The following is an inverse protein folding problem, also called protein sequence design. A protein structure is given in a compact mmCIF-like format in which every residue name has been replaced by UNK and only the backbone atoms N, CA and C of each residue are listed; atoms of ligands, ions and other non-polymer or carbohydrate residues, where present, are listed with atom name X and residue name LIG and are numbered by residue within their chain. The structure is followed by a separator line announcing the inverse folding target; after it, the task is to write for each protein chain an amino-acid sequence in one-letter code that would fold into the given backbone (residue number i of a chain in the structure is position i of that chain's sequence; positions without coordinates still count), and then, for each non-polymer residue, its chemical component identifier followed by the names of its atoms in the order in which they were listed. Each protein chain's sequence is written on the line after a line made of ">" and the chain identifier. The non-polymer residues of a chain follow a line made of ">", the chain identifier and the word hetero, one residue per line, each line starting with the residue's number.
data_IF_178868683385
#
_entry.id   IF_178868683385
#
_cell.length_a   1.000
_cell.length_b   1.000
_cell.length_c   1.000
_cell.angle_alpha   90.00
_cell.angle_beta   90.00
_cell.angle_gamma   90.00
#
_symmetry.space_group_name_H-M   'P 1'
#
loop_
_entity.id
_entity.type
_entity.pdbx_description
1 polymer ?
#
# COMPACT_ATOMS: atom_id res chain seq x y z
N UNK A 1 -10.47 -62.81 -40.98
CA UNK A 1 -10.89 -64.49 -40.27
C UNK A 1 -9.80 -64.21 -38.87
N UNK A 2 -9.07 -64.01 -38.31
CA UNK A 2 -8.26 -64.02 -37.27
C UNK A 2 -8.80 -62.59 -36.77
N UNK A 3 -8.03 -61.29 -37.40
CA UNK A 3 -8.44 -60.00 -37.17
C UNK A 3 -9.51 -59.66 -36.87
N UNK A 4 -10.85 -60.59 -37.44
CA UNK A 4 -12.13 -60.57 -37.37
C UNK A 4 -12.63 -60.76 -36.30
N UNK A 5 -12.22 -61.68 -35.48
CA UNK A 5 -12.48 -62.33 -34.42
C UNK A 5 -12.15 -61.51 -33.38
N UNK A 6 -10.89 -61.36 -33.43
CA UNK A 6 -9.94 -60.04 -32.04
C UNK A 6 -10.83 -59.27 -32.12
N UNK A 7 -11.34 -58.05 -33.31
CA UNK A 7 -12.07 -57.48 -32.86
C UNK A 7 -13.52 -56.99 -32.19
N UNK A 8 -14.15 -58.63 -32.74
CA UNK A 8 -15.30 -58.77 -31.93
C UNK A 8 -14.89 -59.18 -30.54
N UNK A 9 -13.99 -59.89 -30.37
CA UNK A 9 -13.93 -60.24 -28.40
C UNK A 9 -13.58 -58.52 -28.14
N UNK A 10 -12.68 -58.02 -28.56
CA UNK A 10 -12.33 -56.60 -28.74
C UNK A 10 -13.99 -55.66 -28.18
N UNK A 11 -14.59 -55.75 -28.99
CA UNK A 11 -16.33 -54.93 -29.07
C UNK A 11 -16.46 -55.58 -27.60
N UNK A 12 -17.04 -56.79 -27.22
CA UNK A 12 -17.11 -57.57 -26.14
C UNK A 12 -17.17 -56.69 -24.82
N UNK A 13 -15.37 -56.55 -24.57
CA UNK A 13 -14.90 -55.79 -24.03
C UNK A 13 -15.21 -54.63 -24.06
N UNK A 14 -15.40 -54.39 -24.80
CA UNK A 14 -15.31 -52.76 -24.55
C UNK A 14 -17.19 -52.16 -24.22
N UNK A 15 -18.07 -53.35 -24.46
CA UNK A 15 -19.35 -52.85 -24.37
C UNK A 15 -19.48 -53.22 -23.05
N UNK A 16 -19.02 -54.37 -22.29
CA UNK A 16 -18.57 -55.00 -21.02
C UNK A 16 -18.33 -53.52 -20.01
N UNK A 17 -17.43 -52.98 -20.46
CA UNK A 17 -16.88 -52.08 -20.12
C UNK A 17 -17.78 -50.94 -19.15
N UNK A 18 -18.53 -50.94 -20.89
CA UNK A 18 -19.20 -49.70 -20.79
C UNK A 18 -20.36 -49.39 -20.10
N UNK A 19 -20.82 -50.90 -19.94
CA UNK A 19 -22.33 -51.03 -18.75
C UNK A 19 -21.62 -50.58 -17.12
N UNK A 20 -20.09 -50.70 -16.93
CA UNK A 20 -19.41 -49.95 -16.01
C UNK A 20 -19.58 -48.98 -15.56
N UNK A 21 -19.00 -47.66 -16.77
CA UNK A 21 -18.73 -46.49 -16.68
C UNK A 21 -19.16 -45.60 -15.36
N UNK A 22 -20.38 -45.90 -14.93
CA UNK A 22 -20.91 -44.74 -13.41
C UNK A 22 -19.93 -45.49 -12.74
N UNK A 23 -19.81 -46.93 -12.51
CA UNK A 23 -19.09 -47.74 -11.21
C UNK A 23 -17.78 -47.14 -11.34
N UNK A 24 -16.78 -46.66 -12.49
CA UNK A 24 -15.47 -46.39 -13.01
C UNK A 24 -15.31 -45.17 -12.23
N UNK A 25 -16.43 -44.28 -12.84
CA UNK A 25 -16.52 -42.61 -12.60
C UNK A 25 -16.32 -42.78 -11.37
N UNK A 26 -17.77 -43.57 -10.38
CA UNK A 26 -17.42 -43.27 -9.32
C UNK A 26 -16.25 -43.58 -8.63
N UNK A 27 -16.03 -44.29 -8.83
CA UNK A 27 -14.43 -44.84 -8.07
C UNK A 27 -13.40 -43.94 -8.50
N UNK A 28 -13.31 -43.09 -9.18
CA UNK A 28 -12.21 -42.75 -9.88
C UNK A 28 -12.42 -41.06 -8.93
N UNK A 29 -13.87 -40.68 -8.88
CA UNK A 29 -13.97 -39.32 -8.33
C UNK A 29 -13.70 -39.71 -6.65
N UNK A 30 -14.12 -40.51 -5.96
CA UNK A 30 -13.61 -41.73 -5.02
C UNK A 30 -12.10 -41.21 -4.00
N UNK A 31 -11.27 -41.70 -5.47
CA UNK A 31 -9.90 -41.61 -5.34
C UNK A 31 -9.29 -39.95 -5.83
N UNK A 32 -9.64 -39.65 -6.54
CA UNK A 32 -9.34 -38.42 -6.81
C UNK A 32 -9.55 -37.40 -5.13
N UNK A 33 -10.93 -37.56 -4.19
CA UNK A 33 -11.41 -37.22 -2.98
C UNK A 33 -9.75 -37.42 -2.14
N UNK A 34 -9.70 -38.53 -2.42
CA UNK A 34 -8.68 -39.26 -1.30
C UNK A 34 -7.20 -38.38 -1.54
N UNK A 35 -6.95 -38.39 -3.22
CA UNK A 35 -5.81 -37.64 -2.71
C UNK A 35 -5.51 -36.45 -3.16
N UNK A 36 -6.29 -35.46 -3.23
CA UNK A 36 -6.77 -34.24 -2.70
C UNK A 36 -6.07 -33.77 -1.20
N UNK A 37 -7.22 -34.29 -0.50
CA UNK A 37 -7.18 -34.62 0.94
C UNK A 37 -5.86 -35.26 1.51
N UNK A 38 -5.10 -35.98 1.23
CA UNK A 38 -3.83 -36.63 1.12
C UNK A 38 -2.96 -35.50 1.04
N UNK A 39 -3.00 -35.05 -0.07
CA UNK A 39 -2.29 -34.07 -0.31
C UNK A 39 -1.99 -32.72 0.18
N UNK A 40 -3.24 -32.09 0.43
CA UNK A 40 -3.40 -31.40 1.33
C UNK A 40 -2.64 -31.46 2.74
N UNK A 41 -3.33 -33.09 3.80
CA UNK A 41 -2.41 -33.02 4.48
C UNK A 41 -0.92 -33.27 4.68
N UNK A 42 -0.15 -33.73 3.56
CA UNK A 42 1.24 -34.00 3.45
C UNK A 42 1.82 -32.27 3.54
N UNK A 43 1.44 -31.77 2.81
CA UNK A 43 1.77 -30.16 2.36
C UNK A 43 1.68 -29.70 3.98
N UNK A 44 0.59 -29.66 5.17
CA UNK A 44 0.29 -29.06 5.98
C UNK A 44 1.13 -29.54 6.83
N UNK A 45 1.51 -30.54 7.06
CA UNK A 45 2.28 -31.69 8.13
C UNK A 45 3.89 -31.25 8.00
N UNK A 46 4.39 -31.08 6.64
CA UNK A 46 5.77 -31.00 6.11
C UNK A 46 6.22 -29.37 5.82
N UNK A 47 4.74 -28.11 6.21
CA UNK A 47 5.11 -26.81 6.17
C UNK A 47 5.04 -26.35 7.59
N UNK A 48 4.23 -27.36 8.65
CA UNK A 48 3.98 -26.63 9.75
C UNK A 48 2.93 -25.48 9.67
N UNK A 49 1.77 -26.17 8.68
CA UNK A 49 0.14 -25.09 8.69
C UNK A 49 -1.01 -25.93 9.56
N UNK A 50 -1.53 -24.70 9.62
CA UNK A 50 -2.36 -24.48 10.79
C UNK A 50 -4.10 -25.13 10.16
N UNK A 51 -4.79 -25.32 10.75
CA UNK A 51 -6.55 -25.79 10.62
C UNK A 51 -6.71 -24.32 11.41
N UNK A 52 -6.99 -23.45 10.01
CA UNK A 52 -7.63 -22.08 10.10
C UNK A 52 -9.23 -22.32 10.86
N UNK A 53 -9.54 -21.45 11.46
CA UNK A 53 -10.91 -21.32 12.17
C UNK A 53 -11.42 -20.64 10.88
N UNK A 54 -13.34 -20.69 10.74
CA UNK A 54 -14.07 -20.23 9.77
C UNK A 54 -14.82 -19.93 10.72
N UNK A 55 -15.34 -18.29 10.03
CA UNK A 55 -16.78 -17.34 10.84
C UNK A 55 -17.36 -16.87 9.76
N UNK A 56 -18.15 -16.09 10.21
CA UNK A 56 -19.09 -15.49 9.85
C UNK A 56 -19.23 -14.20 10.37
N UNK A 57 -18.68 -13.85 10.78
CA UNK A 57 -18.56 -12.30 11.90
C UNK A 57 -17.69 -11.46 10.98
N UNK A 58 -17.30 -11.91 9.73
CA UNK A 58 -16.65 -10.33 8.72
C UNK A 58 -14.81 -10.52 8.90
N UNK A 59 -14.72 -10.91 10.12
CA UNK A 59 -13.11 -11.21 10.16
C UNK A 59 -12.29 -11.83 9.80
N UNK A 60 -11.11 -11.06 9.33
CA UNK A 60 -9.62 -11.76 9.08
C UNK A 60 -8.73 -11.77 10.23
N UNK A 61 -8.28 -12.75 10.50
CA UNK A 61 -7.27 -12.72 11.76
C UNK A 61 -6.41 -13.66 11.52
N UNK A 62 -5.43 -12.85 11.04
CA UNK A 62 -4.06 -14.10 10.79
C UNK A 62 -2.31 -13.85 11.78
N UNK A 63 -2.02 -14.85 12.55
CA UNK A 63 -1.32 -14.63 13.44
C UNK A 63 0.08 -14.94 12.98
N UNK A 64 1.50 -14.51 12.75
CA UNK A 64 2.68 -15.01 12.05
C UNK A 64 1.88 -15.75 10.50
N UNK A 65 1.45 -15.11 9.64
CA UNK A 65 1.28 -15.57 8.38
C UNK A 65 2.06 -15.76 7.58
N UNK A 66 2.74 -16.40 6.78
CA UNK A 66 3.81 -16.46 5.59
C UNK A 66 2.93 -17.20 4.54
N UNK A 67 3.71 -16.21 3.39
CA UNK A 67 3.81 -16.81 2.34
C UNK A 67 3.98 -17.93 1.40
N UNK A 68 2.89 -19.03 1.03
CA UNK A 68 3.39 -20.32 0.91
C UNK A 68 4.09 -20.61 -0.13
N UNK A 69 4.04 -19.78 -1.11
CA UNK A 69 5.44 -19.76 -2.00
C UNK A 69 6.53 -19.63 -1.91
N UNK A 70 6.65 -18.08 -1.33
CA UNK A 70 8.65 -17.40 -1.11
C UNK A 70 8.43 -17.93 0.02
N UNK A 71 7.88 -18.58 1.11
CA UNK A 71 8.76 -19.45 2.30
C UNK A 71 9.17 -20.24 1.55
N UNK A 72 9.42 -21.34 0.25
CA UNK A 72 9.46 -22.47 0.37
C UNK A 72 10.86 -21.50 -0.80
N UNK A 73 11.00 -20.66 -1.26
CA UNK A 73 12.43 -19.70 -2.17
C UNK A 73 13.22 -19.36 -1.16
N UNK A 74 13.26 -18.85 -0.38
CA UNK A 74 14.06 -18.68 0.89
C UNK A 74 14.52 -20.07 1.72
N UNK A 75 15.77 -19.47 2.38
CA UNK A 75 16.39 -20.56 3.53
C UNK A 75 15.28 -20.75 4.56
N UNK A 76 15.37 -21.68 5.30
CA UNK A 76 14.86 -22.05 6.29
C UNK A 76 14.49 -20.81 7.79
N UNK A 77 13.64 -20.80 8.11
CA UNK A 77 13.39 -19.59 9.37
C UNK A 77 13.88 -18.41 8.66
N UNK A 78 14.20 -17.81 7.42
CA UNK A 78 14.19 -16.70 7.37
C UNK A 78 13.70 -16.09 7.03
N UNK A 79 12.11 -16.33 6.45
CA UNK A 79 10.87 -16.01 5.97
C UNK A 79 10.00 -14.75 7.35
N UNK A 80 10.13 -13.33 7.22
CA UNK A 80 9.85 -12.73 8.36
C UNK A 80 7.71 -13.20 8.33
N UNK A 81 7.83 -13.49 9.52
CA UNK A 81 6.38 -13.76 9.49
C UNK A 81 5.14 -12.50 9.40
N UNK A 82 4.03 -12.06 9.36
CA UNK A 82 3.24 -10.87 9.65
C UNK A 82 1.90 -11.07 10.16
N UNK A 83 1.29 -10.63 10.91
CA UNK A 83 0.30 -10.73 11.45
C UNK A 83 -0.42 -9.33 10.36
N UNK A 84 -2.28 -10.34 10.35
CA UNK A 84 -2.76 -9.48 9.35
C UNK A 84 -4.30 -9.52 10.23
N UNK A 85 -4.71 -8.47 10.69
CA UNK A 85 -6.04 -8.00 11.38
C UNK A 85 -6.64 -7.38 10.49
N UNK A 86 -7.92 -7.96 10.03
CA UNK A 86 -9.17 -7.02 8.97
C UNK A 86 -10.69 -7.35 9.83
N UNK A 87 -11.43 -6.21 9.71
CA UNK A 87 -13.27 -6.33 10.48
C UNK A 87 -13.54 -5.75 9.32
N UNK A 88 -15.16 -6.29 9.78
CA UNK A 88 -15.98 -4.92 9.07
C UNK A 88 -16.13 -3.60 9.80
N UNK A 89 -15.71 -3.40 10.98
CA UNK A 89 -15.69 -1.49 11.85
C UNK A 89 -13.91 -1.17 11.95
N UNK A 90 -13.42 -1.22 12.91
CA UNK A 90 -12.77 -0.10 12.70
C UNK A 90 -10.85 -0.17 12.11
N UNK A 91 -10.81 -2.08 11.48
CA UNK A 91 -9.75 -2.61 10.50
C UNK A 91 -10.45 -2.74 9.01
N UNK A 92 -11.13 -2.24 8.51
CA UNK A 92 -12.06 -2.22 7.59
C UNK A 92 -10.47 -1.90 6.48
N UNK A 93 -9.90 -1.11 6.58
CA UNK A 93 -8.96 -0.49 5.25
C UNK A 93 -7.61 -0.02 5.42
N UNK A 94 -6.91 -1.01 5.94
CA UNK A 94 -5.38 -0.89 5.66
C UNK A 94 -4.22 -0.01 4.51
N UNK A 95 -4.24 1.00 4.89
CA UNK A 95 -3.00 1.83 4.20
C UNK A 95 -1.94 1.50 4.42
N UNK A 96 -0.96 1.02 3.17
CA UNK A 96 0.30 0.26 3.66
C UNK A 96 1.37 0.89 2.81
N UNK A 97 2.18 1.57 3.09
CA UNK A 97 3.25 2.75 3.02
C UNK A 97 4.67 1.89 3.63
N UNK A 98 5.24 2.61 2.31
CA UNK A 98 6.85 2.06 2.83
C UNK A 98 7.68 2.04 1.48
N UNK A 99 9.22 2.06 1.29
CA UNK A 99 9.93 1.80 0.16
C UNK A 99 9.43 0.52 -0.42
N UNK A 100 9.71 0.70 -1.86
CA UNK A 100 9.49 -0.48 -3.02
C UNK A 100 10.59 -1.26 -3.03
N UNK A 101 10.40 -2.70 -2.98
CA UNK A 101 10.98 -3.81 -2.50
C UNK A 101 10.96 -4.28 -1.30
N UNK A 102 10.15 -3.73 -0.44
CA UNK A 102 10.23 -4.02 1.38
C UNK A 102 9.20 -4.97 1.51
N UNK A 103 8.79 -5.49 0.79
CA UNK A 103 7.49 -6.65 0.94
C UNK A 103 6.29 -6.29 1.44
N UNK A 104 5.83 -5.08 0.55
CA UNK A 104 4.15 -4.59 0.75
C UNK A 104 3.39 -5.70 -0.10
N UNK A 105 3.52 -5.96 -1.28
CA UNK A 105 3.13 -6.80 -2.28
C UNK A 105 2.86 -8.39 -1.98
N UNK A 106 4.17 -8.86 -1.23
CA UNK A 106 4.49 -10.27 -0.47
C UNK A 106 3.05 -9.77 0.73
N UNK A 107 3.44 -9.21 1.72
CA UNK A 107 2.40 -9.07 2.72
C UNK A 107 0.50 -9.50 2.23
N UNK A 108 0.07 -8.57 1.04
CA UNK A 108 -1.06 -8.34 0.96
C UNK A 108 -1.38 -9.81 -0.09
N UNK A 109 -0.36 -10.33 -1.07
CA UNK A 109 -0.75 -11.67 -1.71
C UNK A 109 -0.64 -12.30 -0.30
N UNK A 110 -0.08 -12.32 0.26
CA UNK A 110 0.03 -13.77 1.51
C UNK A 110 -1.46 -13.77 2.04
N UNK A 111 -1.95 -12.68 2.44
CA UNK A 111 -3.46 -12.71 3.05
C UNK A 111 -4.24 -13.43 2.32
N UNK A 112 -4.23 -12.91 0.76
CA UNK A 112 -5.44 -13.07 -0.44
C UNK A 112 -5.42 -14.70 -0.48
N UNK A 113 -3.71 -15.46 -0.53
CA UNK A 113 -3.76 -16.48 -0.63
C UNK A 113 -3.91 -17.71 0.56
N UNK A 114 -4.34 -16.82 2.00
CA UNK A 114 -4.38 -17.43 3.08
C UNK A 114 -5.33 -17.83 3.66
N UNK A 115 -6.65 -16.72 2.74
CA UNK A 115 -8.19 -16.36 3.09
C UNK A 115 -8.74 -17.78 1.38
N UNK A 116 -7.81 -17.67 0.58
CA UNK A 116 -8.32 -18.77 -0.64
C UNK A 116 -8.12 -20.34 -0.14
N UNK A 117 -6.45 -20.29 0.60
CA UNK A 117 -6.78 -21.67 0.76
C UNK A 117 -7.47 -22.25 2.14
N UNK A 118 -8.51 -21.33 2.86
CA UNK A 118 -8.61 -21.36 3.80
C UNK A 118 -10.23 -22.28 3.14
N UNK A 119 -10.49 -21.29 2.24
CA UNK A 119 -12.16 -21.40 1.30
C UNK A 119 -12.03 -22.82 0.85
N UNK A 120 -10.71 -23.03 0.05
CA UNK A 120 -10.49 -24.38 -0.85
C UNK A 120 -10.18 -25.47 0.73
N UNK A 121 -10.36 -25.47 1.97
CA UNK A 121 -10.34 -26.93 2.88
C UNK A 121 -8.97 -27.29 3.65
N UNK A 122 -8.09 -26.17 2.89
CA UNK A 122 -6.51 -26.44 3.01
C UNK A 122 -6.49 -26.25 4.46
N UNK A 123 -5.31 -26.85 5.36
CA UNK A 123 -5.08 -25.55 6.12
C UNK A 123 -3.65 -24.72 5.57
N UNK A 124 -3.18 -23.69 6.26
CA UNK A 124 -2.71 -22.39 6.54
C UNK A 124 -1.34 -22.04 6.56
N UNK A 125 -0.64 -21.43 6.28
CA UNK A 125 0.63 -21.72 6.65
C UNK A 125 0.84 -19.61 7.60
N UNK A 126 -0.06 -20.11 8.93
CA UNK A 126 0.10 -19.41 9.88
C UNK A 126 0.29 -20.06 11.34
N UNK A 127 0.81 -18.98 12.35
CA UNK A 127 0.73 -19.46 13.87
C UNK A 127 -0.81 -19.63 14.37
N UNK A 128 -1.66 -18.98 13.33
CA UNK A 128 -3.35 -19.26 14.00
C UNK A 128 -3.91 -18.04 12.79
N UNK A 129 -5.03 -18.42 12.57
CA UNK A 129 -5.82 -18.05 11.52
C UNK A 129 -7.58 -18.52 12.09
N UNK A 130 -8.29 -16.97 11.69
CA UNK A 130 -9.87 -17.29 12.13
C UNK A 130 -10.02 -15.81 11.02
N UNK A 131 -10.80 -16.43 9.94
CA UNK A 131 -10.78 -16.39 8.57
C UNK A 131 -12.37 -16.34 8.22
N UNK A 132 -12.73 -14.67 8.14
CA UNK A 132 -14.47 -14.88 7.51
C UNK A 132 -14.44 -15.61 5.94
N UNK A 133 -15.59 -15.89 5.61
CA UNK A 133 -16.03 -16.63 4.11
C UNK A 133 -15.75 -15.29 3.30
N UNK A 134 -15.07 -14.81 2.06
CA UNK A 134 -15.24 -14.39 1.57
C UNK A 134 -15.74 -14.29 0.35
N UNK A 135 -16.78 -13.64 -0.22
CA UNK A 135 -17.64 -13.82 -1.72
C UNK A 135 -16.70 -13.75 -2.97
N UNK A 136 -15.58 -12.92 -3.02
CA UNK A 136 -14.64 -12.80 -3.47
C UNK A 136 -13.40 -12.14 -3.33
N UNK A 137 -12.29 -12.52 -4.01
CA UNK A 137 -11.01 -11.60 -3.86
C UNK A 137 -10.68 -11.18 -5.24
N UNK A 138 -10.90 -10.15 -5.22
CA UNK A 138 -10.64 -8.62 -6.26
C UNK A 138 -8.91 -8.44 -5.57
N UNK A 139 -7.70 -8.36 -6.90
CA UNK A 139 -6.40 -7.97 -6.77
C UNK A 139 -6.43 -6.72 -8.12
N UNK A 140 -5.97 -5.70 -7.77
CA UNK A 140 -5.23 -4.78 -8.55
C UNK A 140 -3.49 -5.01 -7.95
N UNK A 141 -3.13 -5.79 -8.31
CA UNK A 141 -1.35 -6.10 -7.78
C UNK A 141 -0.68 -5.88 -9.35
N UNK A 142 -0.35 -4.60 -10.23
CA UNK A 142 0.54 -4.54 -11.54
C UNK A 142 1.16 -5.33 -11.74
N UNK A 143 0.49 -5.17 -13.13
CA UNK A 143 0.42 -6.21 -14.92
C UNK A 143 2.10 -5.68 -15.34
N UNK A 144 2.94 -7.09 -15.16
CA UNK A 144 4.10 -6.74 -16.58
C UNK A 144 3.02 -6.43 -17.26
N UNK A 145 4.12 -5.04 -18.49
CA UNK A 145 3.41 -4.33 -19.43
C UNK A 145 2.68 -5.01 -20.04
N UNK A 146 1.34 -5.14 -20.92
CA UNK A 146 1.03 -6.02 -22.24
C UNK A 146 1.23 -4.83 -23.48
N UNK A 147 2.00 -4.64 -23.45
CA UNK A 147 2.38 -3.67 -25.39
C UNK A 147 1.80 -4.05 -26.30
N UNK A 148 1.41 -5.31 -26.00
CA UNK A 148 0.31 -5.90 -27.39
C UNK A 148 -0.97 -5.53 -27.32
N UNK A 149 -1.67 -4.94 -26.80
CA UNK A 149 -2.71 -4.47 -26.75
C UNK A 149 -3.52 -2.99 -27.11
N UNK A 150 -2.58 -2.25 -27.42
CA UNK A 150 -2.96 -0.97 -27.73
C UNK A 150 -3.25 -0.19 -27.13
N UNK A 151 -3.66 -0.43 -25.66
CA UNK A 151 -4.18 0.50 -24.57
C UNK A 151 -3.04 1.30 -23.62
N UNK A 152 -3.27 2.13 -23.24
CA UNK A 152 -2.20 2.73 -22.11
C UNK A 152 -2.24 1.66 -20.85
N UNK A 153 -1.14 1.93 -20.43
CA UNK A 153 -0.92 0.73 -19.34
C UNK A 153 -2.41 1.32 -17.99
N UNK A 154 -2.36 2.61 -18.38
CA UNK A 154 -3.23 3.52 -16.97
C UNK A 154 -4.38 3.60 -17.34
N UNK A 155 -5.11 3.43 -18.35
CA UNK A 155 -6.19 3.01 -18.94
C UNK A 155 -6.82 1.67 -18.52
N UNK A 156 -5.52 0.39 -18.86
CA UNK A 156 -5.84 -0.72 -18.37
C UNK A 156 -6.25 -0.98 -16.98
N UNK A 157 -5.64 -0.04 -15.80
CA UNK A 157 -5.12 0.52 -14.46
C UNK A 157 -6.70 1.04 -14.17
N UNK A 158 -7.16 1.78 -14.90
CA UNK A 158 -8.44 2.46 -14.79
C UNK A 158 -9.66 1.53 -14.74
N UNK A 159 -9.93 0.60 -15.77
CA UNK A 159 -10.24 -0.48 -16.53
C UNK A 159 -10.60 -1.78 -15.09
N UNK A 160 -9.63 -2.22 -14.86
CA UNK A 160 -9.58 -2.99 -13.50
C UNK A 160 -10.20 -2.36 -12.08
N UNK A 161 -10.04 -1.09 -11.76
CA UNK A 161 -10.56 -0.52 -10.56
C UNK A 161 -11.69 -0.57 -10.76
N UNK A 162 -12.35 -0.18 -12.18
CA UNK A 162 -14.07 0.11 -12.56
C UNK A 162 -14.38 -1.19 -11.82
N UNK A 163 -13.93 -2.32 -12.39
CA UNK A 163 -14.17 -3.12 -12.42
C UNK A 163 -14.55 -3.99 -10.90
N UNK A 164 -13.54 -3.65 -10.18
CA UNK A 164 -13.63 -3.52 -8.94
C UNK A 164 -14.48 -3.06 -7.98
N UNK A 165 -14.54 -2.04 -8.32
CA UNK A 165 -16.01 -1.15 -7.79
C UNK A 165 -17.05 -1.72 -8.01
N UNK A 166 -17.48 -2.03 -9.16
CA UNK A 166 -18.39 -2.41 -9.42
C UNK A 166 -19.24 -3.45 -9.21
N UNK A 167 -18.41 -4.20 -8.81
CA UNK A 167 -18.53 -6.17 -8.69
C UNK A 167 -18.17 -6.41 -7.22
N UNK A 168 -17.42 -6.04 -5.99
CA UNK A 168 -17.18 -5.83 -5.05
C UNK A 168 -18.47 -5.63 -4.20
N UNK A 169 -18.59 -6.30 -2.73
CA UNK A 169 -19.59 -6.15 -1.80
C UNK A 169 -18.97 -6.33 -0.93
N UNK A 170 -19.50 -5.89 0.32
CA UNK A 170 -19.38 -5.75 1.68
C UNK A 170 -18.39 -6.97 2.50
N UNK A 171 -18.94 -7.93 1.75
CA UNK A 171 -17.94 -9.01 1.85
C UNK A 171 -16.90 -9.49 1.07
N UNK A 172 -16.11 -8.67 0.18
CA UNK A 172 -15.68 -8.95 -0.64
C UNK A 172 -13.75 -8.84 0.15
N UNK A 173 -13.15 -9.52 -0.48
CA UNK A 173 -11.61 -9.15 0.37
C UNK A 173 -11.02 -8.15 -0.83
N UNK A 174 -10.26 -7.13 -0.61
CA UNK A 174 -9.90 -6.03 -2.13
C UNK A 174 -8.15 -5.74 -1.91
N UNK A 175 -7.50 -6.47 -3.10
CA UNK A 175 -5.92 -6.53 -2.47
C UNK A 175 -5.37 -4.68 -4.01
N UNK A 176 -5.40 -3.67 -3.72
CA UNK A 176 -4.86 -2.58 -4.55
C UNK A 176 -3.37 -2.42 -4.37
N UNK A 177 -2.35 -2.25 -5.22
CA UNK A 177 -1.27 -2.25 -5.29
C UNK A 177 -0.68 -0.59 -6.19
N UNK A 178 -0.55 0.45 -5.96
CA UNK A 178 0.31 1.50 -6.45
C UNK A 178 -0.90 1.92 -7.43
N UNK A 179 -2.03 2.28 -7.03
CA UNK A 179 -2.98 2.87 -7.81
C UNK A 179 -2.66 4.58 -8.05
N UNK A 180 -2.98 4.49 -9.36
CA UNK A 180 -2.68 6.39 -9.82
C UNK A 180 -1.39 6.48 -10.70
N UNK A 181 -0.17 5.59 -10.38
CA UNK A 181 1.20 5.89 -10.85
C UNK A 181 1.32 6.39 -12.27
N UNK A 182 0.53 5.79 -13.34
CA UNK A 182 0.47 6.13 -14.59
C UNK A 182 -0.25 7.47 -14.74
N UNK A 183 -0.10 8.54 -14.00
CA UNK A 183 -1.04 9.82 -14.97
C UNK A 183 0.12 10.82 -13.73
N UNK A 184 -0.51 12.07 -13.81
CA UNK A 184 0.13 13.52 -13.05
C UNK A 184 0.19 12.87 -11.71
N UNK A 185 0.91 13.45 -10.59
CA UNK A 185 0.94 13.06 -9.53
C UNK A 185 -0.47 13.42 -8.51
N UNK A 186 -1.20 14.97 -8.82
CA UNK A 186 -1.96 15.37 -8.39
C UNK A 186 -3.38 14.20 -9.08
N UNK A 187 -3.20 13.99 -10.21
CA UNK A 187 -4.64 13.25 -11.03
C UNK A 187 -4.43 12.06 -10.08
N UNK A 188 -3.35 11.17 -9.69
CA UNK A 188 -3.65 9.84 -9.42
C UNK A 188 -3.63 10.09 -7.90
N UNK A 189 -3.46 10.90 -7.26
CA UNK A 189 -3.65 11.13 -6.02
C UNK A 189 -5.19 11.01 -5.41
N UNK A 190 -5.66 11.92 -6.11
CA UNK A 190 -7.36 12.23 -6.34
C UNK A 190 -7.94 11.16 -6.61
N UNK A 191 -7.55 10.34 -7.51
CA UNK A 191 -8.24 9.10 -8.32
C UNK A 191 -7.87 7.91 -6.50
N UNK A 192 -7.01 7.79 -6.10
CA UNK A 192 -6.29 6.54 -5.07
C UNK A 192 -7.43 6.92 -3.51
N UNK A 193 -7.48 8.87 -3.35
CA UNK A 193 -7.99 9.07 -2.32
C UNK A 193 -9.75 9.06 -2.44
N UNK A 194 -10.03 9.68 -3.59
CA UNK A 194 -11.51 8.66 -3.89
C UNK A 194 -11.76 7.34 -3.99
N UNK A 195 -10.88 6.74 -4.72
CA UNK A 195 -11.26 5.09 -4.49
C UNK A 195 -10.70 4.65 -2.90
N UNK A 196 -10.63 4.91 -2.10
CA UNK A 196 -10.16 4.76 -0.92
C UNK A 196 -11.53 5.21 0.09
N UNK A 197 -11.88 6.45 -0.37
CA UNK A 197 -13.10 6.62 0.40
C UNK A 197 -14.10 6.07 -0.01
N UNK A 198 -14.56 5.67 -1.71
CA UNK A 198 -15.79 5.12 -1.66
C UNK A 198 -15.91 3.25 -1.45
N UNK A 199 -14.10 3.07 -1.28
CA UNK A 199 -14.23 1.53 -0.37
C UNK A 199 -14.60 1.41 0.99
N UNK A 200 -13.49 2.15 1.54
CA UNK A 200 -13.91 2.01 3.14
C UNK A 200 -15.29 2.45 3.73
N UNK A 201 -15.82 3.32 3.06
CA UNK A 201 -17.31 3.72 3.29
C UNK A 201 -18.68 2.61 3.73
N UNK A 202 -19.13 2.36 5.01
CA UNK A 202 -19.77 1.65 5.03
C UNK A 202 -21.13 1.85 4.37
N UNK A 203 -21.69 2.54 3.99
CA UNK A 203 -22.78 2.96 3.47
C UNK A 203 -23.04 2.82 1.96
N UNK A 204 -21.43 2.74 1.19
CA UNK A 204 -21.26 2.49 0.04
C UNK A 204 -21.02 1.41 -0.68
N UNK A 205 -19.70 0.77 0.25
CA UNK A 205 -18.98 -0.32 -0.29
C UNK A 205 -18.64 -1.01 1.06
N UNK A 206 -17.73 -0.69 1.78
CA UNK A 206 -17.28 -1.08 3.15
C UNK A 206 -16.44 -2.60 3.27
N UNK A 207 -16.33 -2.56 2.36
CA UNK A 207 -15.18 -3.63 1.78
C UNK A 207 -13.30 -3.97 2.76
N UNK A 208 -13.40 -5.55 3.21
CA UNK A 208 -12.06 -5.16 3.79
C UNK A 208 -10.95 -5.27 2.71
N UNK A 209 -9.88 -4.06 3.04
CA UNK A 209 -9.23 -3.75 1.67
C UNK A 209 -7.61 -3.55 2.54
N UNK A 210 -6.69 -4.21 1.56
CA UNK A 210 -5.06 -3.94 1.68
C UNK A 210 -4.74 -3.13 0.53
N UNK A 211 -4.31 -1.73 0.75
CA UNK A 211 -4.18 -0.96 -0.41
C UNK A 211 -2.67 -0.51 0.04
N UNK A 212 -1.46 -0.92 -0.69
CA UNK A 212 -0.64 -0.10 -1.00
C UNK A 212 0.05 0.59 -1.38
N UNK A 213 0.64 1.92 -1.20
CA UNK A 213 1.10 3.34 -1.73
C UNK A 213 2.17 3.67 -1.83
N UNK A 214 2.14 4.82 -3.11
CA UNK A 214 3.52 5.97 -2.52
C UNK A 214 2.57 6.94 -2.15
N UNK A 215 1.75 7.53 -2.32
CA UNK A 215 1.06 8.92 -1.79
C UNK A 215 1.03 8.74 -0.44
N UNK A 216 2.04 9.17 0.56
CA UNK A 216 2.32 9.73 1.81
C UNK A 216 1.06 10.46 2.60
N UNK A 217 0.21 11.15 2.16
CA UNK A 217 -0.73 12.18 1.56
C UNK A 217 -1.64 11.48 2.19
N UNK A 218 -2.37 10.15 1.83
CA UNK A 218 -3.42 8.92 2.01
C UNK A 218 -3.50 8.43 3.26
N UNK A 219 -1.79 8.89 3.93
CA UNK A 219 -2.04 8.23 5.41
C UNK A 219 -2.93 9.09 6.10
N UNK A 220 -3.46 10.78 6.03
CA UNK A 220 -3.92 11.34 6.54
C UNK A 220 -5.50 10.64 6.73
N UNK A 221 -5.98 10.19 6.01
CA UNK A 221 -7.19 9.26 5.50
C UNK A 221 -7.42 8.77 6.79
N UNK A 222 -5.93 8.02 7.70
CA UNK A 222 -6.78 7.35 9.06
C UNK A 222 -6.74 8.74 10.28
N UNK A 223 -7.75 8.42 10.79
CA UNK A 223 -8.47 9.72 11.95
C UNK A 223 -10.13 10.68 10.97
N UNK A 224 -9.67 10.46 10.06
CA UNK A 224 -10.50 11.12 8.54
C UNK A 224 -11.86 10.33 8.43
N UNK A 225 -11.40 9.06 8.05
CA UNK A 225 -12.49 8.37 7.64
C UNK A 225 -12.36 6.91 8.48
N UNK A 226 -13.38 6.28 8.76
CA UNK A 226 -13.73 5.49 9.91
C UNK A 226 -13.68 3.86 9.33
N UNK A 227 -12.93 3.29 10.21
CA UNK A 227 -12.29 1.84 9.67
C UNK A 227 -11.14 1.70 9.18
N UNK A 228 -10.66 3.09 8.63
CA UNK A 228 -8.93 3.30 8.23
C UNK A 228 -7.98 3.33 9.38
N UNK A 229 -6.91 2.33 8.77
CA UNK A 229 -5.72 2.44 9.70
C UNK A 229 -4.27 2.58 8.75
N UNK A 230 -3.28 3.18 9.26
CA UNK A 230 -2.08 2.69 8.52
C UNK A 230 -1.44 2.11 9.19
N UNK A 231 -0.40 1.23 8.06
CA UNK A 231 0.11 0.33 8.50
C UNK A 231 1.95 0.40 7.40
N UNK A 232 2.73 0.42 8.10
CA UNK A 232 4.15 0.57 7.33
C UNK A 232 5.09 -0.72 7.78
N UNK A 233 6.02 -0.89 6.69
CA UNK A 233 7.16 -1.52 6.76
C UNK A 233 8.44 -1.52 7.51
N UNK A 234 8.50 -1.76 8.79
CA UNK A 234 9.43 -1.44 9.64
C UNK A 234 11.30 -1.41 9.68
N UNK A 235 11.61 -0.58 9.21
CA UNK A 235 13.00 0.13 8.86
C UNK A 235 13.73 -0.23 10.03
N UNK A 236 14.96 -0.72 9.71
CA UNK A 236 16.11 -0.45 10.91
C UNK A 236 17.34 0.78 10.40
N UNK A 237 17.27 1.50 10.67
CA UNK A 237 18.66 2.60 10.20
C UNK A 237 19.74 1.68 10.88
N UNK A 238 21.21 1.85 10.35
CA UNK A 238 22.45 1.48 11.05
C UNK A 238 23.49 2.04 10.23
N UNK A 239 23.77 3.47 11.20
CA UNK A 239 24.29 4.84 10.51
C UNK A 239 23.61 5.13 9.37
N UNK A 240 24.60 5.29 7.75
CA UNK A 240 23.86 5.50 6.48
C UNK A 240 23.31 4.57 5.78
N UNK A 241 23.46 2.89 6.65
CA UNK A 241 22.47 2.17 5.72
C UNK A 241 21.33 1.54 6.20
N UNK A 242 20.20 1.20 5.39
CA UNK A 242 18.91 1.00 5.83
C UNK A 242 18.73 -1.16 5.84
N UNK A 243 18.05 -1.53 6.58
CA UNK A 243 17.74 -3.05 6.62
C UNK A 243 16.22 -2.54 6.43
N UNK A 244 15.84 -3.70 5.80
CA UNK A 244 14.53 -3.73 5.96
C UNK A 244 14.16 -5.22 6.78
N UNK A 245 13.62 -4.94 7.40
CA UNK A 245 13.15 -5.78 8.40
C UNK A 245 11.82 -7.10 8.14
N UNK A 246 11.44 -6.28 6.85
CA UNK A 246 9.71 -7.00 6.24
C UNK A 246 9.11 -6.78 6.92
N UNK A 247 8.77 -6.62 8.35
CA UNK A 247 7.93 -6.44 9.38
C UNK A 247 6.81 -5.50 8.93
N UNK A 248 5.42 -5.83 9.01
CA UNK A 248 4.33 -4.75 9.20
C UNK A 248 4.15 -4.28 10.38
N UNK A 249 4.04 -2.96 10.52
CA UNK A 249 3.94 -2.18 12.12
C UNK A 249 2.56 -1.47 11.94
N UNK A 250 2.13 -0.81 12.91
CA UNK A 250 0.88 -0.08 12.80
C UNK A 250 1.79 1.45 12.69
N UNK A 251 1.18 2.19 12.08
CA UNK A 251 1.50 3.81 11.95
C UNK A 251 1.78 3.89 10.21
N UNK A 252 1.83 5.25 9.71
CA UNK A 252 3.01 5.86 8.75
C UNK A 252 3.84 5.89 8.16
N UNK A 253 4.21 5.87 7.45
CA UNK A 253 6.07 5.73 7.17
C UNK A 253 5.94 7.30 7.35
N UNK A 254 6.99 7.38 8.49
CA UNK A 254 7.70 9.07 9.03
C UNK A 254 8.53 9.61 7.70
N UNK A 255 9.68 8.74 6.92
CA UNK A 255 10.39 8.85 5.61
C UNK A 255 10.41 8.74 4.62
N UNK A 256 10.58 8.81 3.69
CA UNK A 256 10.84 8.36 2.24
C UNK A 256 12.33 8.08 2.06
N UNK A 257 12.29 6.72 1.57
CA UNK A 257 13.92 6.46 1.94
C UNK A 257 14.47 5.50 0.27
N UNK A 258 13.72 6.62 -0.60
CA UNK A 258 14.26 6.64 -2.01
C UNK A 258 15.95 6.85 -2.32
N UNK A 259 16.62 8.03 -1.75
CA UNK A 259 18.12 8.10 -1.77
C UNK A 259 18.86 6.37 -1.29
N UNK A 260 18.27 5.81 0.05
CA UNK A 260 19.36 4.93 0.39
C UNK A 260 18.58 3.53 -0.27
N UNK A 261 17.62 3.48 -0.78
CA UNK A 261 17.57 2.20 -1.64
C UNK A 261 18.44 2.45 -2.83
N UNK A 262 18.34 3.76 -3.31
CA UNK A 262 19.16 4.17 -4.29
C UNK A 262 20.86 3.61 -4.29
N UNK A 263 21.41 3.98 -2.77
CA UNK A 263 22.56 3.41 -2.24
C UNK A 263 22.29 2.09 -2.60
N UNK A 264 21.35 1.25 -1.78
CA UNK A 264 21.84 -0.06 -2.23
C UNK A 264 22.06 -1.29 -3.39
N UNK A 265 21.23 0.02 -4.13
CA UNK A 265 21.13 -0.26 -5.81
C UNK A 265 22.96 -0.18 -6.43
N UNK A 266 23.67 0.83 -5.91
CA UNK A 266 24.70 0.79 -5.97
C UNK A 266 24.38 1.90 -7.25
N UNK A 267 23.86 3.06 -7.17
CA UNK A 267 24.04 4.48 -7.47
C UNK A 267 25.25 5.29 -7.14
N UNK A 268 26.36 5.63 -7.83
CA UNK A 268 26.87 6.60 -7.43
C UNK A 268 27.18 7.72 -6.72
N UNK A 269 28.01 7.63 -5.44
CA UNK A 269 27.87 8.70 -4.42
C UNK A 269 27.67 10.32 -5.23
N UNK A 270 28.41 10.58 -5.90
CA UNK A 270 28.36 12.15 -6.52
C UNK A 270 26.89 12.33 -6.86
N UNK A 271 25.95 11.05 -7.26
CA UNK A 271 24.21 11.23 -7.76
C UNK A 271 23.52 11.35 -6.69
N UNK A 272 24.15 10.62 -5.61
CA UNK A 272 23.22 10.26 -4.21
C UNK A 272 23.70 11.85 -3.52
N UNK A 273 24.34 12.25 -3.39
CA UNK A 273 25.05 13.19 -2.63
C UNK A 273 24.37 14.94 -3.16
N UNK A 274 24.02 14.85 -4.24
CA UNK A 274 23.35 15.85 -5.13
C UNK A 274 21.51 15.86 -5.29
N UNK A 275 21.31 13.97 -5.16
CA UNK A 275 20.07 14.09 -4.68
C UNK A 275 19.48 14.43 -3.00
N UNK A 276 20.37 14.31 -2.12
CA UNK A 276 19.93 14.68 -0.42
C UNK A 276 20.39 16.37 -0.89
N UNK A 277 20.98 17.46 -1.85
CA UNK A 277 20.74 18.62 -1.46
C UNK A 277 19.87 19.15 -2.72
N UNK A 278 18.72 17.85 -3.71
CA UNK A 278 17.69 18.78 -4.17
C UNK A 278 16.32 18.37 -3.43
N UNK A 279 16.17 17.05 -2.36
CA UNK A 279 15.11 16.92 -1.65
C UNK A 279 14.64 17.74 -0.72
N UNK A 280 15.88 18.05 -0.03
CA UNK A 280 16.06 19.32 0.76
C UNK A 280 15.40 20.57 0.76
N UNK A 281 15.68 20.94 -1.02
CA UNK A 281 15.76 22.46 -1.57
C UNK A 281 13.62 21.97 -2.05
N UNK A 282 13.40 20.85 -2.60
CA UNK A 282 11.85 20.56 -3.03
C UNK A 282 11.14 20.75 -1.38
N UNK A 283 11.64 20.10 -0.33
CA UNK A 283 10.44 19.58 0.78
C UNK A 283 10.39 21.27 1.16
N UNK A 284 12.19 22.23 1.30
CA UNK A 284 11.56 23.71 1.53
C UNK A 284 10.90 24.53 0.30
N UNK A 285 11.09 24.39 -0.64
CA UNK A 285 10.17 24.80 -1.32
C UNK A 285 8.53 24.52 -1.46
N UNK A 286 8.36 23.18 -0.56
CA UNK A 286 7.34 22.45 -0.72
C UNK A 286 6.06 23.42 0.42
N UNK A 287 7.39 23.43 1.49
CA UNK A 287 7.46 24.53 2.98
C UNK A 287 6.82 25.89 2.69
N UNK A 288 7.72 26.25 1.79
CA UNK A 288 7.49 27.64 1.46
C UNK A 288 5.94 28.37 0.58
N UNK A 289 5.51 27.09 -0.28
CA UNK A 289 4.72 27.24 -0.96
C UNK A 289 3.31 26.96 -0.13
N UNK A 290 3.13 26.03 0.65
CA UNK A 290 2.02 25.58 1.44
C UNK A 290 2.00 27.07 2.75
N UNK A 291 2.93 27.50 2.67
CA UNK A 291 3.09 29.11 3.86
C UNK A 291 2.25 30.33 3.03
N UNK A 292 2.65 30.21 2.02
CA UNK A 292 1.74 31.11 0.99
C UNK A 292 0.57 31.07 1.09
N UNK A 293 -0.24 29.75 0.71
CA UNK A 293 -0.94 29.06 0.26
C UNK A 293 -2.03 29.49 1.90
N UNK A 294 -1.30 29.16 3.15
CA UNK A 294 -1.93 29.46 4.17
C UNK A 294 -2.12 30.61 4.13
N UNK A 295 -1.18 31.63 3.83
CA UNK A 295 -1.12 33.20 3.83
C UNK A 295 -2.23 33.69 3.42
N UNK A 296 -2.55 33.06 2.09
CA UNK A 296 -3.15 33.56 0.69
C UNK A 296 -4.79 32.83 0.93
N UNK A 297 -4.74 32.30 1.75
CA UNK A 297 -6.53 31.99 1.92
C UNK A 297 -7.05 31.95 2.98
N UNK A 298 -6.59 33.22 4.32
CA UNK A 298 -6.72 33.86 5.13
C UNK A 298 -7.65 35.20 5.04
N UNK A 299 -7.67 35.18 3.76
CA UNK A 299 -8.68 36.66 3.31
C UNK A 299 -9.97 36.52 2.97
N UNK A 300 -10.16 34.89 2.60
CA UNK A 300 -12.28 34.63 2.04
C UNK A 300 -12.57 33.78 2.78
N UNK A 301 -13.41 33.79 3.36
CA UNK A 301 -14.76 33.06 4.01
C UNK A 301 -14.38 31.92 5.07
N UNK A 302 -15.64 32.17 6.33
CA UNK A 302 -15.89 32.15 7.57
C UNK A 302 -16.53 30.66 7.04
N UNK A 303 -16.46 29.98 8.18
CA UNK A 303 -16.90 28.61 8.79
C UNK A 303 -16.08 27.27 8.28
N UNK A 304 -15.97 26.65 9.32
CA UNK A 304 -15.86 25.32 9.79
C UNK A 304 -14.41 25.60 10.29
N UNK A 305 -14.11 25.56 10.66
CA UNK A 305 -13.19 24.38 12.08
C UNK A 305 -12.58 24.85 13.19
N UNK A 306 -13.56 24.76 14.18
CA UNK A 306 -13.24 24.62 15.90
C UNK A 306 -12.73 23.47 16.24
N UNK A 307 -12.14 23.41 17.36
CA UNK A 307 -11.45 22.21 17.94
C UNK A 307 -9.90 21.59 17.67
N UNK A 308 -8.90 21.99 17.96
CA UNK A 308 -8.25 21.43 18.57
C UNK A 308 -6.99 21.95 19.53
N UNK A 309 -6.46 23.16 19.64
CA UNK A 309 -5.94 23.72 20.71
C UNK A 309 -5.42 22.68 22.00
N UNK A 310 -4.42 21.83 21.40
CA UNK A 310 -3.58 22.05 22.79
C UNK A 310 -2.06 20.89 22.77
N UNK A 311 -1.25 21.77 22.68
CA UNK A 311 0.11 21.45 23.05
C UNK A 311 0.96 21.14 21.97
N UNK A 312 1.23 22.78 21.60
CA UNK A 312 3.03 23.45 21.40
C UNK A 312 2.94 24.40 21.86
N UNK A 313 2.97 24.85 22.78
CA UNK A 313 4.03 25.93 23.75
C UNK A 313 5.47 25.76 23.28
N UNK A 314 5.52 27.07 22.12
CA UNK A 314 7.24 27.76 22.03
C UNK A 314 6.84 28.64 21.74
N UNK A 315 6.50 30.14 21.81
CA UNK A 315 6.62 31.17 21.57
C UNK A 315 6.47 31.67 19.70
N UNK A 316 5.19 32.62 19.89
CA UNK A 316 4.17 33.13 18.79
C UNK A 316 5.10 34.76 19.05
N UNK A 317 5.71 35.60 19.09
CA UNK A 317 6.41 36.23 20.02
C UNK A 317 7.76 37.83 19.09
N UNK A 318 8.62 36.84 18.11
CA UNK A 318 9.82 37.21 17.53
C UNK A 318 9.69 36.90 15.96
N UNK A 319 8.17 37.31 15.21
CA UNK A 319 8.71 36.97 13.77
C UNK A 319 8.18 38.33 12.99
N UNK A 320 8.60 39.53 13.45
CA UNK A 320 8.82 40.71 12.46
C UNK A 320 8.95 40.01 11.14
N UNK A 321 8.22 39.86 10.03
CA UNK A 321 9.08 38.99 9.02
C UNK A 321 10.15 39.58 7.85
N UNK A 322 10.64 38.87 6.97
CA UNK A 322 11.06 39.17 6.07
C UNK A 322 9.90 39.79 5.34
N UNK A 323 8.78 39.85 4.96
CA UNK A 323 8.08 40.71 4.18
C UNK A 323 8.13 42.30 4.41
N UNK A 324 7.68 42.38 5.57
CA UNK A 324 7.79 43.85 6.33
C UNK A 324 9.13 44.78 5.63
N UNK A 325 10.40 43.84 6.09
CA UNK A 325 12.00 44.54 5.23
C UNK A 325 12.20 44.29 3.67
N UNK A 326 11.18 43.81 3.28
CA UNK A 326 11.22 43.84 1.49
C UNK A 326 10.08 44.95 1.14
N UNK A 327 9.07 44.79 1.69
CA UNK A 327 8.09 45.90 1.86
C UNK A 327 8.85 47.71 1.35
N UNK A 328 9.43 47.74 2.87
CA UNK A 328 10.09 48.78 3.38
C UNK A 328 10.92 49.11 1.82
N UNK A 329 12.03 48.21 1.17
CA UNK A 329 13.23 48.32 0.60
C UNK A 329 12.30 48.79 -0.63
N UNK A 330 11.09 48.07 -1.56
CA UNK A 330 10.28 48.13 -2.47
C UNK A 330 9.75 49.95 -2.43
N UNK A 331 9.09 50.22 -1.44
CA UNK A 331 8.75 51.61 -1.06
C UNK A 331 9.57 53.01 -1.30
N UNK A 332 10.95 52.77 -1.26
CA UNK A 332 12.18 53.44 -0.55
C UNK A 332 12.32 54.35 -2.06
N UNK A 333 12.21 55.96 -2.34
CA UNK A 333 12.20 56.76 -3.10
C UNK A 333 13.85 56.99 -3.07
N UNK A 334 14.50 55.90 -3.97
CA UNK A 334 16.09 56.48 -4.23
C UNK A 334 16.75 57.40 -4.43
N UNK A 335 15.63 58.15 -5.39
CA UNK A 335 15.87 59.71 -6.35
C UNK A 335 16.04 60.59 -5.37
N UNK A 336 15.47 60.82 -4.17
CA UNK A 336 15.35 61.77 -3.13
C UNK A 336 16.22 61.65 -1.97
N UNK A 337 17.06 60.45 -1.63
CA UNK A 337 18.02 60.55 -0.72
C UNK A 337 19.29 60.82 -1.04
N UNK A 338 20.07 61.78 -0.27
CA UNK A 338 21.48 61.77 -0.48
C UNK A 338 22.58 60.60 -0.52
N UNK A 339 23.65 60.39 -1.16
CA UNK A 339 24.06 58.66 -0.69
C UNK A 339 24.53 58.98 0.64
N UNK A 340 24.82 59.72 1.63
CA UNK A 340 25.00 59.57 2.78
C UNK A 340 23.39 58.34 4.03
N UNK A 341 22.84 59.49 3.75
CA UNK A 341 21.46 58.56 4.14
C UNK A 341 20.92 57.05 3.56
N UNK A 342 21.13 57.04 1.85
CA UNK A 342 21.22 55.54 1.24
C UNK A 342 22.25 54.92 2.43
N UNK A 343 23.34 55.13 2.42
CA UNK A 343 24.57 54.32 3.24
C UNK A 343 23.99 54.35 5.02
N UNK A 344 23.63 55.06 5.37
CA UNK A 344 22.90 54.83 6.97
C UNK A 344 21.94 53.68 6.79
N UNK A 345 21.06 54.11 5.93
CA UNK A 345 20.22 52.84 6.32
C UNK A 345 20.19 51.65 5.60
N UNK A 346 21.11 51.62 4.83
CA UNK A 346 21.87 50.19 4.40
C UNK A 346 22.59 49.54 5.84
N UNK A 347 23.36 50.29 6.80
CA UNK A 347 23.68 49.66 7.73
C UNK A 347 22.61 49.44 8.89
N UNK A 348 21.87 50.00 9.17
CA UNK A 348 20.47 49.77 9.96
C UNK A 348 19.99 48.68 9.22
N UNK A 349 19.57 48.43 8.35
CA UNK A 349 18.80 47.30 7.60
C UNK A 349 20.14 45.90 8.02
N UNK A 350 21.29 46.29 7.83
CA UNK A 350 22.37 45.28 7.89
C UNK A 350 22.22 44.63 9.49
N UNK A 351 21.99 45.86 10.37
CA UNK A 351 22.12 45.53 11.84
C UNK A 351 21.34 45.11 12.88
N UNK A 352 19.79 44.96 11.73
CA UNK A 352 18.41 44.33 12.03
C UNK A 352 18.83 42.90 11.77
N UNK A 353 19.44 42.66 10.69
CA UNK A 353 19.46 41.19 9.87
C UNK A 353 20.76 40.57 11.15
N UNK A 354 21.83 41.12 11.03
CA UNK A 354 22.53 40.50 12.03
C UNK A 354 22.16 40.40 13.51
N UNK A 355 21.53 41.04 14.48
CA UNK A 355 21.06 40.56 15.45
C UNK A 355 20.20 39.47 15.33
N UNK A 356 19.72 39.20 14.16
CA UNK A 356 19.08 37.53 14.05
C UNK A 356 19.89 36.18 14.24
N UNK A 357 21.03 36.28 13.85
CA UNK A 357 21.81 35.68 13.41
C UNK A 357 22.56 35.23 15.10
N UNK A 358 22.64 35.72 16.15
CA UNK A 358 23.08 35.43 17.40
C UNK A 358 21.88 35.39 18.18
#
# INVERSE_FOLDING_TARGET
>A
KLFSLEYNIFSEIRDEIYNQISRIQSTAKAIAKIDVFASLAYVAERNGYVRPSINESGKVDIIDGRHPVVEKMMPENMFVTNNTHLDEDDNRFAIITGPNMAGKSTYMRQTALIVLMAQIGSFVPAASADISICDKIFTRVGASDDLASGQSTFMVEMTEVANILRNATKDSLIILDEIGRGTSTFDGLSIAWSVAEYISDKKILGAKTLFATHYHELTELEGTLDGVKNLCISVKEQGDDIVFLRKIIKGGADKSYGIQVAKLAGVPEPVLDRAKILVQQLANADIAQNAKDIALNTQKGEDIFKVAETQTQMTFSDMLTEDEIISEIENLNLGEMTPLEGLNYLNELQQRLKNRLD
#
